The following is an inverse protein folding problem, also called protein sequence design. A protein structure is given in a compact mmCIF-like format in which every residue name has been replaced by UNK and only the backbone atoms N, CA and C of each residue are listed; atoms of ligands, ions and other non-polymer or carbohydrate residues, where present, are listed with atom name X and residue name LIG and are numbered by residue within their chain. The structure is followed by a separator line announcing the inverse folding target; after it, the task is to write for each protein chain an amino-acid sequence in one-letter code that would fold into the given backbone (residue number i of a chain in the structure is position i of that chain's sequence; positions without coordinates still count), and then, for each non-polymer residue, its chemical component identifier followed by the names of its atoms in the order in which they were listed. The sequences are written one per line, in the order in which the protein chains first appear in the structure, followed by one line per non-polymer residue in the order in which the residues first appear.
data_IF_547799386634
#
_entry.id   IF_547799386634
#
_cell.length_a   1.000
_cell.length_b   1.000
_cell.length_c   1.000
_cell.angle_alpha   90.00
_cell.angle_beta   90.00
_cell.angle_gamma   90.00
#
_symmetry.space_group_name_H-M   'P 1'
#
loop_
_entity.id
_entity.type
_entity.pdbx_description
1 polymer ?
#
# COMPACT_ATOMS: atom_id res chain seq x y z
N UNK A 1 6.25 -27.06 21.59
CA UNK A 1 6.65 -25.63 22.33
C UNK A 1 7.90 -26.42 22.29
N UNK A 2 8.83 -24.95 22.15
CA UNK A 2 10.30 -25.19 22.03
C UNK A 2 11.03 -25.16 23.71
N UNK A 3 12.26 -26.51 23.31
CA UNK A 3 12.53 -25.91 25.06
C UNK A 3 13.56 -25.24 25.06
N UNK A 4 14.20 -24.97 26.51
CA UNK A 4 14.90 -23.95 26.68
C UNK A 4 16.14 -23.74 26.07
N UNK A 5 17.07 -25.14 25.81
CA UNK A 5 18.18 -25.30 25.20
C UNK A 5 18.09 -24.56 23.70
N UNK A 6 16.78 -25.10 22.72
CA UNK A 6 16.27 -25.02 21.73
C UNK A 6 16.42 -23.13 21.35
N UNK A 7 15.61 -22.73 22.47
CA UNK A 7 15.85 -20.95 22.36
C UNK A 7 17.70 -20.35 22.64
N UNK A 8 18.34 -20.93 23.48
CA UNK A 8 19.34 -20.92 23.62
C UNK A 8 20.48 -20.71 22.10
N UNK A 9 20.10 -22.27 21.34
CA UNK A 9 20.68 -22.54 20.08
C UNK A 9 20.23 -21.54 18.35
N UNK A 10 19.28 -20.94 18.92
CA UNK A 10 18.08 -20.48 18.02
C UNK A 10 17.17 -19.37 18.69
N UNK A 11 17.50 -18.40 18.80
CA UNK A 11 16.63 -17.01 19.32
C UNK A 11 15.69 -17.05 18.74
N UNK A 12 14.20 -16.75 19.19
CA UNK A 12 12.44 -16.40 18.46
C UNK A 12 13.16 -14.78 17.31
N UNK A 13 12.71 -15.01 16.30
CA UNK A 13 12.41 -14.07 15.28
C UNK A 13 11.21 -13.41 14.83
N UNK A 14 11.21 -12.12 14.96
CA UNK A 14 9.97 -11.46 15.51
C UNK A 14 9.32 -11.76 13.08
N UNK A 15 8.09 -11.90 13.38
CA UNK A 15 7.52 -12.05 12.25
C UNK A 15 7.47 -10.45 11.25
N UNK A 16 8.67 -10.78 9.65
CA UNK A 16 8.45 -9.48 9.32
C UNK A 16 7.09 -8.95 8.68
N UNK A 17 6.62 -7.94 8.93
CA UNK A 17 5.05 -7.54 8.05
C UNK A 17 5.82 -6.31 6.67
N UNK A 18 4.71 -6.82 5.50
CA UNK A 18 5.14 -5.90 4.05
C UNK A 18 4.55 -4.33 4.72
N UNK A 19 4.65 -3.05 4.32
CA UNK A 19 3.75 -2.05 4.15
C UNK A 19 3.15 -1.88 3.06
N UNK A 20 1.69 -1.68 2.78
CA UNK A 20 1.02 -1.95 1.53
C UNK A 20 1.41 -0.23 0.93
N UNK A 21 1.75 0.54 1.64
CA UNK A 21 2.21 2.05 1.09
C UNK A 21 3.31 1.91 0.34
N UNK A 22 3.95 1.38 -0.91
CA UNK A 22 5.58 1.35 -0.70
C UNK A 22 5.53 2.69 -1.39
N UNK A 23 4.70 3.43 -2.44
CA UNK A 23 5.32 4.12 -3.28
C UNK A 23 5.17 5.74 -2.47
N UNK A 24 5.45 5.68 -1.37
CA UNK A 24 5.57 6.78 -0.69
C UNK A 24 7.04 6.95 0.27
N UNK A 25 7.53 5.91 -0.07
CA UNK A 25 9.00 6.22 -0.17
C UNK A 25 8.80 6.51 1.76
N UNK A 26 8.53 6.34 2.90
CA UNK A 26 8.09 6.91 3.77
C UNK A 26 8.02 8.38 4.20
N UNK A 27 7.12 8.81 3.14
CA UNK A 27 7.23 10.54 3.34
C UNK A 27 5.82 10.54 3.28
N UNK A 28 4.67 11.41 4.10
CA UNK A 28 3.84 11.76 4.42
C UNK A 28 2.80 12.06 3.00
N UNK A 29 3.14 12.70 2.28
CA UNK A 29 2.51 12.98 0.93
C UNK A 29 3.48 13.11 -0.26
N UNK A 30 3.10 12.55 -1.38
CA UNK A 30 4.19 12.96 -2.57
C UNK A 30 3.87 13.70 -3.43
N UNK A 31 4.39 14.79 -4.30
CA UNK A 31 3.69 15.28 -5.71
C UNK A 31 3.54 14.51 -7.06
N UNK A 32 2.67 14.38 -7.92
CA UNK A 32 2.79 13.58 -8.74
C UNK A 32 1.22 14.19 -9.66
N UNK A 33 2.06 13.92 -10.99
CA UNK A 33 0.86 14.33 -11.93
C UNK A 33 0.02 13.31 -12.71
N UNK A 34 -1.01 13.68 -13.30
CA UNK A 34 -2.18 12.65 -13.15
C UNK A 34 -2.64 12.66 -14.59
N UNK A 35 -1.84 11.71 -15.35
CA UNK A 35 -2.42 11.41 -16.79
C UNK A 35 -3.44 10.84 -17.26
N UNK A 36 -4.22 10.23 -16.24
CA UNK A 36 -5.80 10.15 -16.42
C UNK A 36 -6.68 9.92 -15.54
N UNK A 37 -8.12 10.48 -15.25
CA UNK A 37 -9.10 10.36 -14.31
C UNK A 37 -10.06 9.23 -15.06
N UNK A 38 -10.62 8.57 -14.16
CA UNK A 38 -11.37 7.65 -14.51
C UNK A 38 -12.46 7.31 -13.22
N UNK A 39 -13.90 6.37 -13.66
CA UNK A 39 -14.24 6.19 -12.69
C UNK A 39 -14.12 5.00 -12.56
N UNK A 40 -14.69 4.36 -11.26
CA UNK A 40 -15.03 2.81 -10.95
C UNK A 40 -15.59 2.40 -10.23
N UNK A 41 -16.85 1.19 -10.50
CA UNK A 41 -17.55 0.49 -9.97
C UNK A 41 -16.94 0.09 -8.35
N UNK A 42 -17.44 0.30 -7.11
CA UNK A 42 -16.87 -0.36 -5.87
C UNK A 42 -17.55 -2.28 -5.77
N UNK A 43 -16.83 -2.68 -5.40
CA UNK A 43 -16.74 -4.02 -4.79
C UNK A 43 -18.57 -4.41 -4.20
N UNK A 44 -19.25 -5.41 -4.39
CA UNK A 44 -20.45 -5.74 -3.84
C UNK A 44 -20.02 -5.81 -2.76
N UNK A 45 -21.38 -5.40 -1.62
CA UNK A 45 -22.61 -5.09 -1.88
C UNK A 45 -22.80 -3.77 -2.20
N UNK A 46 -21.72 -2.65 -2.10
CA UNK A 46 -22.20 -1.47 -2.73
C UNK A 46 -21.96 -1.33 -3.67
N UNK A 47 -23.27 0.15 -4.18
CA UNK A 47 -23.22 0.48 -6.04
C UNK A 47 -22.90 2.02 -6.15
N UNK A 48 -21.99 2.62 -6.84
CA UNK A 48 -21.80 3.78 -6.66
C UNK A 48 -20.88 4.05 -7.98
N UNK A 49 -20.58 5.43 -8.54
CA UNK A 49 -19.62 5.12 -9.51
C UNK A 49 -18.06 6.18 -8.44
N UNK A 50 -16.88 5.37 -8.28
CA UNK A 50 -16.08 6.47 -7.33
C UNK A 50 -14.95 7.20 -8.76
N UNK A 51 -15.07 8.66 -8.18
CA UNK A 51 -13.52 8.93 -9.07
C UNK A 51 -12.58 9.09 -8.44
N UNK A 52 -11.59 8.60 -9.72
CA UNK A 52 -10.40 7.69 -9.13
C UNK A 52 -9.31 8.64 -10.31
N UNK A 53 -8.27 8.59 -9.82
CA UNK A 53 -6.97 8.91 -10.56
C UNK A 53 -6.06 8.12 -10.78
N UNK A 54 -5.43 8.18 -12.28
CA UNK A 54 -4.49 7.41 -12.11
C UNK A 54 -3.31 8.49 -11.90
N UNK A 55 -1.92 8.55 -11.45
CA UNK A 55 -1.20 9.42 -10.98
C UNK A 55 0.39 8.88 -11.07
N UNK A 56 0.91 9.56 -11.14
CA UNK A 56 2.53 9.36 -11.95
C UNK A 56 3.13 10.03 -10.98
N UNK A 57 3.22 9.95 -9.39
CA UNK A 57 4.16 10.29 -8.47
C UNK A 57 5.58 10.76 -8.81
N UNK A 58 6.19 11.78 -8.49
CA UNK A 58 7.43 12.10 -8.04
C UNK A 58 8.78 11.26 -7.98
N UNK A 59 8.46 9.77 -7.61
CA UNK A 59 9.15 8.61 -7.75
C UNK A 59 9.28 8.06 -8.92
N UNK A 60 8.34 8.24 -9.79
CA UNK A 60 8.25 7.02 -11.02
C UNK A 60 7.30 6.29 -10.94
N UNK A 61 6.43 6.25 -9.76
CA UNK A 61 5.63 5.23 -9.33
C UNK A 61 4.31 5.59 -9.61
N UNK A 62 3.19 4.57 -10.63
CA UNK A 62 2.10 4.86 -11.13
C UNK A 62 1.51 4.07 -10.05
N UNK A 63 0.12 5.29 -9.36
CA UNK A 63 -0.39 4.30 -8.38
C UNK A 63 -2.20 5.06 -8.64
N UNK A 64 -2.88 4.67 -8.01
CA UNK A 64 -4.71 4.93 -8.51
C UNK A 64 -5.17 5.92 -6.92
N UNK A 65 -5.51 6.91 -7.09
CA UNK A 65 -5.79 7.27 -6.23
C UNK A 65 -7.19 7.92 -6.14
N UNK A 66 -8.12 7.81 -4.70
CA UNK A 66 -9.30 8.20 -4.86
C UNK A 66 -9.16 9.60 -4.55
N UNK A 67 -10.71 10.12 -5.18
CA UNK A 67 -10.36 12.49 -5.58
C UNK A 67 -11.76 12.17 -4.68
N UNK A 68 -11.33 12.74 -3.25
CA UNK A 68 -12.62 12.80 -2.63
C UNK A 68 -13.64 14.16 -3.06
#
# INVERSE_FOLDING_TARGET
MPTFNQLIRHGREEKRRTDRTRASDQCPQKQGVCPRVLTRTPKKPNSALRKIAKVRLSNRHDIFAYIP
#
